data_IF_000693587870
#
_entry.id   IF_000693587870
#
_cell.length_a   1.000
_cell.length_b   1.000
_cell.length_c   1.000
_cell.angle_alpha   90.00
_cell.angle_beta   90.00
_cell.angle_gamma   90.00
#
_symmetry.space_group_name_H-M   'P 1'
#
loop_
_entity.id
_entity.type
_entity.pdbx_description
1 polymer ?
#
# COMPACT_ATOMS: atom_id res chain seq x y z
N UNK A 1 -26.93 20.04 13.48
CA UNK A 1 -25.84 19.58 15.01
C UNK A 1 -25.93 18.50 15.56
N UNK A 2 -25.09 17.39 14.62
CA UNK A 2 -24.89 16.24 14.93
C UNK A 2 -24.02 15.59 15.38
N UNK A 3 -23.65 15.18 16.68
CA UNK A 3 -22.70 15.22 17.66
C UNK A 3 -22.29 13.68 17.45
N UNK A 4 -21.30 13.58 16.49
CA UNK A 4 -20.05 12.21 15.92
C UNK A 4 -19.53 11.81 17.22
N UNK A 5 -19.31 12.05 18.66
CA UNK A 5 -18.77 12.40 19.90
C UNK A 5 -18.55 10.95 19.89
N UNK A 6 -19.59 9.89 20.06
CA UNK A 6 -20.24 8.86 20.35
C UNK A 6 -19.30 7.36 19.84
N UNK A 7 -18.76 7.51 18.48
CA UNK A 7 -18.12 6.54 17.97
C UNK A 7 -16.64 6.57 17.64
N UNK A 8 -15.90 7.76 18.08
CA UNK A 8 -14.59 8.31 17.67
C UNK A 8 -13.84 8.00 18.31
N UNK A 9 -14.11 7.99 19.86
CA UNK A 9 -13.17 7.85 21.03
C UNK A 9 -12.37 6.81 21.33
N UNK A 10 -12.26 5.48 20.97
CA UNK A 10 -11.98 4.47 20.86
C UNK A 10 -10.65 4.30 20.07
N UNK A 11 -9.94 5.25 19.19
CA UNK A 11 -8.51 5.46 18.25
C UNK A 11 -7.62 5.90 19.51
N UNK A 12 -6.81 4.68 19.99
CA UNK A 12 -5.19 5.37 20.31
C UNK A 12 -4.55 6.20 19.02
N UNK A 13 -5.12 7.66 18.95
CA UNK A 13 -4.06 8.42 18.43
C UNK A 13 -2.68 8.47 18.27
N UNK A 14 -1.91 8.60 19.70
CA UNK A 14 -0.51 8.40 20.04
C UNK A 14 0.09 6.65 19.60
N UNK A 15 -0.55 6.20 19.55
CA UNK A 15 -0.11 4.24 18.89
C UNK A 15 -0.38 4.56 17.23
N UNK A 16 -1.01 5.21 17.40
CA UNK A 16 -1.43 5.63 15.12
C UNK A 16 -0.15 5.97 14.51
N UNK A 17 -0.17 7.24 15.51
CA UNK A 17 0.58 8.44 14.69
C UNK A 17 2.16 7.62 15.07
N UNK A 18 2.89 6.98 16.22
CA UNK A 18 3.80 5.72 16.52
C UNK A 18 3.64 4.99 15.29
N UNK A 19 3.00 4.51 15.05
CA UNK A 19 2.56 3.56 13.60
C UNK A 19 2.89 3.71 12.30
N UNK A 20 2.33 5.10 12.37
CA UNK A 20 2.77 6.03 10.94
C UNK A 20 3.66 5.83 10.71
N UNK A 21 4.71 6.69 11.50
CA UNK A 21 6.31 6.88 11.83
C UNK A 21 6.79 5.93 11.15
N UNK A 22 6.78 4.70 12.20
CA UNK A 22 7.38 3.35 12.20
C UNK A 22 7.23 2.91 10.34
N UNK A 23 5.98 2.93 9.95
CA UNK A 23 5.68 2.63 9.05
C UNK A 23 6.46 3.83 7.67
N UNK A 24 6.79 4.14 7.51
CA UNK A 24 7.36 5.28 6.95
C UNK A 24 9.31 5.18 6.83
N UNK A 25 9.54 4.85 8.45
CA UNK A 25 10.94 4.15 8.32
C UNK A 25 11.00 2.85 7.65
N UNK A 26 10.30 1.87 7.73
CA UNK A 26 10.57 0.62 7.81
C UNK A 26 10.18 0.25 6.65
N UNK A 27 8.91 0.30 5.99
CA UNK A 27 8.23 -0.09 4.56
C UNK A 27 8.17 1.39 3.52
N UNK A 28 8.98 2.10 3.88
CA UNK A 28 8.67 3.25 2.28
C UNK A 28 9.79 4.31 2.33
N UNK A 29 11.22 2.75 2.25
CA UNK A 29 12.06 3.33 2.19
C UNK A 29 12.99 3.80 0.46
N UNK A 30 12.32 3.52 -0.76
CA UNK A 30 11.92 3.63 -1.86
C UNK A 30 11.00 3.83 -2.30
N UNK A 31 10.29 4.64 -1.36
CA UNK A 31 9.09 5.28 -1.93
C UNK A 31 8.12 6.79 -1.31
N UNK A 32 9.03 7.85 -1.76
CA UNK A 32 9.25 9.10 -1.05
C UNK A 32 7.74 9.52 -0.79
N UNK A 33 6.90 9.29 -2.23
CA UNK A 33 5.48 9.77 -2.11
C UNK A 33 5.03 9.15 -0.32
N UNK A 34 4.79 7.98 -0.40
CA UNK A 34 4.46 7.12 0.83
C UNK A 34 5.05 7.43 1.66
N UNK A 35 6.00 7.54 1.82
CA UNK A 35 7.00 8.32 2.97
C UNK A 35 6.39 9.81 3.80
N UNK A 36 6.42 10.79 2.77
CA UNK A 36 5.57 12.12 3.10
C UNK A 36 4.36 11.91 3.53
N UNK A 37 3.24 11.15 2.82
CA UNK A 37 1.99 11.10 3.10
C UNK A 37 1.78 10.35 4.49
N UNK A 38 2.79 8.91 5.24
CA UNK A 38 2.60 9.04 6.58
C UNK A 38 3.47 9.85 7.59
N UNK A 39 3.74 10.67 7.29
CA UNK A 39 4.60 11.70 7.58
C UNK A 39 3.70 13.09 8.15
N UNK A 40 3.10 13.20 7.24
CA UNK A 40 1.88 14.35 7.18
C UNK A 40 0.38 13.69 8.12
N UNK A 41 0.23 12.61 8.05
CA UNK A 41 -0.65 11.90 8.51
C UNK A 41 -0.45 11.65 10.18
N UNK A 42 0.84 11.28 10.08
CA UNK A 42 1.13 11.22 11.67
C UNK A 42 0.85 12.45 12.40
N UNK A 43 1.16 13.91 11.46
CA UNK A 43 0.97 15.20 11.89
C UNK A 43 -0.49 15.90 12.44
N UNK A 44 -1.34 15.32 11.51
CA UNK A 44 -2.47 15.39 11.42
C UNK A 44 -3.96 14.07 11.79
N UNK A 45 -4.20 14.53 13.20
CA UNK A 45 -5.31 13.75 14.03
C UNK A 45 -6.38 13.30 13.00
N UNK A 46 -7.00 14.53 12.14
CA UNK A 46 -8.19 14.11 11.41
C UNK A 46 -8.09 13.49 10.36
N UNK A 47 -6.80 13.31 9.96
CA UNK A 47 -6.44 11.89 9.19
C UNK A 47 -6.20 10.26 9.52
N UNK A 48 -5.63 10.62 10.80
CA UNK A 48 -5.58 9.11 11.78
C UNK A 48 -7.40 9.06 12.68
N UNK A 49 -8.34 9.94 12.59
CA UNK A 49 -9.57 9.13 12.72
C UNK A 49 -10.32 8.62 11.98
N UNK A 50 -10.04 8.86 10.56
CA UNK A 50 -10.56 8.38 9.31
C UNK A 50 -10.24 6.59 9.58
N UNK A 51 -9.51 5.97 10.29
CA UNK A 51 -9.29 4.90 10.49
C UNK A 51 -10.19 4.26 11.55
N UNK A 52 -10.84 5.05 12.20
CA UNK A 52 -11.87 4.49 13.31
C UNK A 52 -12.94 3.94 13.15
N UNK A 53 -13.29 3.97 11.95
CA UNK A 53 -14.34 3.20 11.25
C UNK A 53 -13.91 1.83 10.15
N UNK A 54 -12.31 1.45 10.67
CA UNK A 54 -12.08 0.60 9.96
C UNK A 54 -12.45 -0.83 11.32
N UNK A 55 -12.20 -2.14 10.68
CA UNK A 55 -11.85 -3.23 11.69
C UNK A 55 -10.91 -3.08 12.15
N UNK A 56 -10.92 -3.49 13.87
CA UNK A 56 -9.82 -3.15 14.43
C UNK A 56 -8.09 -3.86 13.96
N UNK A 57 -8.25 -4.67 13.57
CA UNK A 57 -6.97 -5.48 12.84
C UNK A 57 -6.55 -4.55 11.81
N UNK A 58 -7.54 -3.72 11.19
CA UNK A 58 -6.81 -3.40 9.93
C UNK A 58 -6.96 -1.79 9.81
N UNK A 59 -6.85 -0.85 11.13
CA UNK A 59 -6.16 0.32 11.69
C UNK A 59 -4.84 0.28 11.60
N UNK A 60 -4.48 0.33 10.24
CA UNK A 60 -2.83 0.47 9.94
C UNK A 60 -2.84 1.31 8.68
N UNK A 61 -1.05 1.66 8.54
CA UNK A 61 -1.12 2.89 7.34
C UNK A 61 -1.67 2.57 6.30
N UNK A 62 -1.24 1.45 5.73
CA UNK A 62 -1.65 0.62 4.10
C UNK A 62 -2.96 0.67 3.80
N UNK A 63 -3.71 0.65 5.19
CA UNK A 63 -5.52 1.27 4.58
C UNK A 63 -6.07 1.99 4.42
N UNK A 64 -5.50 3.50 5.31
CA UNK A 64 -5.52 4.71 4.65
C UNK A 64 -4.86 5.01 3.82
N UNK A 65 -3.70 4.19 3.08
CA UNK A 65 -2.84 4.83 2.14
C UNK A 65 -3.50 4.14 0.59
N UNK A 66 -3.99 2.96 0.76
CA UNK A 66 -4.72 2.32 -0.32
C UNK A 66 -5.59 3.14 -0.60
N UNK A 67 -6.81 3.36 0.38
CA UNK A 67 -7.85 3.86 0.28
C UNK A 67 -7.72 5.13 -0.76
N UNK A 68 -6.76 6.38 -0.44
CA UNK A 68 -6.56 7.26 -0.91
C UNK A 68 -5.94 7.07 -2.53
N UNK A 69 -4.87 6.22 -2.34
CA UNK A 69 -4.25 5.54 -4.02
C UNK A 69 -5.65 4.77 -4.86
N UNK A 70 -6.48 3.92 -4.05
CA UNK A 70 -7.49 3.26 -5.08
C UNK A 70 -8.89 4.37 -5.69
N UNK A 71 -8.75 5.30 -4.95
CA UNK A 71 -9.38 6.22 -5.31
C UNK A 71 -8.97 7.20 -6.48
N UNK A 72 -7.36 7.58 -6.55
CA UNK A 72 -6.58 7.69 -7.61
C UNK A 72 -6.90 6.72 -9.02
N UNK A 73 -6.67 5.93 -8.74
CA UNK A 73 -7.08 4.64 -9.74
C UNK A 73 -8.17 4.47 -10.20
N UNK A 74 -9.51 4.97 -9.20
CA UNK A 74 -10.55 4.92 -9.91
C UNK A 74 -10.91 6.34 -10.93
N UNK A 75 -9.71 7.04 -10.51
CA UNK A 75 -9.97 8.21 -11.51
C UNK A 75 -10.28 9.50 -11.36
N UNK A 76 -9.75 9.49 -9.67
CA UNK A 76 -10.12 10.87 -9.06
C UNK A 76 -9.61 12.02 -9.87
N UNK A 77 -9.96 13.29 -9.99
CA UNK A 77 -9.65 14.35 -10.98
C UNK A 77 -9.14 15.82 -9.86
N UNK A 78 -8.98 14.84 -8.23
CA UNK A 78 -7.96 16.14 -7.68
C UNK A 78 -6.87 16.30 -7.79
N UNK A 79 -6.20 17.44 -7.64
CA UNK A 79 -5.15 17.79 -8.15
C UNK A 79 -3.90 16.81 -7.20
N UNK A 80 -4.18 16.28 -6.11
CA UNK A 80 -3.43 15.15 -5.33
C UNK A 80 -2.89 13.86 -6.45
N UNK A 81 -3.83 13.34 -7.63
CA UNK A 81 -3.59 12.29 -8.78
C UNK A 81 -2.43 12.71 -9.01
N UNK A 82 -1.80 14.75 -9.04
CA UNK A 82 -0.21 14.94 -9.67
C UNK A 82 0.77 14.23 -9.46
N UNK A 83 0.31 14.04 -7.85
CA UNK A 83 1.77 13.30 -7.29
C UNK A 83 1.63 11.42 -7.31
N UNK A 84 0.73 10.98 -8.24
CA UNK A 84 0.96 9.44 -8.45
C UNK A 84 0.98 8.91 -9.60
N UNK A 85 2.62 8.19 -9.68
CA UNK A 85 2.90 7.67 -11.08
C UNK A 85 2.04 6.88 -11.81
N UNK A 86 1.51 5.99 -11.13
CA UNK A 86 0.47 4.13 -11.66
C UNK A 86 -0.65 5.05 -12.24
N UNK A 87 -0.89 6.75 -12.10
CA UNK A 87 -2.30 7.39 -12.82
C UNK A 87 -1.75 8.56 -13.56
N UNK A 88 -0.38 8.67 -14.09
CA UNK A 88 0.09 9.49 -14.84
C UNK A 88 0.29 10.81 -14.25
N UNK A 89 0.46 11.17 -12.93
CA UNK A 89 0.96 11.85 -12.13
C UNK A 89 2.88 11.81 -12.35
N UNK A 90 3.15 13.14 -12.67
CA UNK A 90 4.68 13.49 -12.23
C UNK A 90 5.02 14.06 -11.02
N UNK A 91 4.76 14.76 -10.29
CA UNK A 91 4.92 15.69 -9.21
C UNK A 91 5.45 14.74 -8.11
N UNK A 92 6.89 14.88 -8.04
CA UNK A 92 7.16 14.72 -6.53
C UNK A 92 6.80 15.27 -5.36
N UNK A 93 6.84 14.66 -4.05
CA UNK A 93 6.11 14.99 -2.65
C UNK A 93 7.28 16.39 -2.52
N UNK A 94 6.54 17.33 -2.24
CA UNK A 94 6.67 19.06 -2.17
C UNK A 94 5.65 19.52 -1.08
N UNK A 95 6.24 20.87 -0.99
CA UNK A 95 5.55 22.05 0.21
C UNK A 95 4.23 21.87 0.30
N UNK A 96 4.02 21.53 -0.97
CA UNK A 96 2.02 21.79 -1.18
C UNK A 96 1.49 20.78 -0.56
N UNK A 97 1.63 19.34 -0.61
CA UNK A 97 1.67 18.15 -0.58
C UNK A 97 0.72 18.06 0.77
N UNK A 98 0.99 18.41 1.78
CA UNK A 98 0.51 18.74 2.74
C UNK A 98 -1.17 19.35 2.88
N UNK A 99 -1.59 20.21 2.24
CA UNK A 99 -2.33 21.08 1.44
C UNK A 99 -3.14 20.30 0.80
N UNK A 100 -2.71 19.57 -0.16
CA UNK A 100 -3.18 19.26 -1.10
C UNK A 100 -4.04 17.64 -0.93
N UNK A 101 -3.02 16.77 -0.21
CA UNK A 101 -3.77 15.84 1.05
C UNK A 101 -5.03 16.36 2.06
N UNK A 102 -4.67 17.42 2.11
CA UNK A 102 -6.04 17.78 3.67
C UNK A 102 -7.13 18.36 2.54
N UNK A 103 -7.01 18.86 1.42
CA UNK A 103 -8.41 19.26 0.48
C UNK A 103 -8.46 18.12 0.00
N UNK A 104 -7.69 17.42 -0.19
CA UNK A 104 -8.23 15.51 -1.33
C UNK A 104 -9.24 15.18 0.09
N UNK A 105 -8.57 14.77 1.37
CA UNK A 105 -9.51 14.22 2.07
C UNK A 105 -10.43 14.44 2.06
N UNK A 106 -11.12 16.07 2.86
CA UNK A 106 -11.90 16.70 2.66
C UNK A 106 -12.91 17.11 2.09
N UNK A 107 -12.66 16.56 0.89
CA UNK A 107 -13.76 16.58 -0.56
C UNK A 107 -14.17 15.21 -0.58
N UNK A 108 -13.34 13.91 -1.07
CA UNK A 108 -13.61 12.67 -0.99
C UNK A 108 -13.75 11.58 0.46
N UNK A 109 -14.26 12.45 1.67
CA UNK A 109 -14.28 11.86 2.87
C UNK A 109 -15.13 11.19 2.76
N UNK A 110 -16.00 10.62 2.71
CA UNK A 110 -17.10 9.84 2.27
C UNK A 110 -16.88 8.54 1.44
N UNK A 111 -16.49 8.97 0.34
CA UNK A 111 -15.67 7.90 -0.27
C UNK A 111 -14.44 7.26 0.25
N UNK A 112 -13.80 7.97 1.03
CA UNK A 112 -12.54 7.33 1.74
C UNK A 112 -13.02 6.54 3.15
N UNK A 113 -14.30 7.15 3.95
CA UNK A 113 -15.03 6.35 4.89
C UNK A 113 -15.31 5.09 4.41
N UNK A 114 -16.52 5.04 2.82
CA UNK A 114 -16.32 3.55 2.73
C UNK A 114 -15.60 2.69 2.53
N UNK A 115 -14.47 3.33 1.87
CA UNK A 115 -13.44 2.04 1.38
C UNK A 115 -12.81 1.75 2.91
N UNK A 116 -12.80 2.19 3.77
CA UNK A 116 -11.93 1.77 4.84
C UNK A 116 -12.73 1.15 5.65
N UNK A 117 -13.91 1.56 5.65
CA UNK A 117 -15.07 0.59 6.25
C UNK A 117 -15.40 -1.20 5.73
N UNK A 118 -15.27 -0.94 4.63
CA UNK A 118 -15.44 -1.99 3.67
C UNK A 118 -14.27 -3.09 3.05
N UNK A 119 -13.14 -2.57 3.17
CA UNK A 119 -12.14 -2.74 2.64
C UNK A 119 -10.98 -3.17 3.56
N UNK A 120 -10.04 -4.10 3.20
CA UNK A 120 -8.89 -5.02 3.69
C UNK A 120 -7.67 -4.66 3.00
N UNK A 121 -6.43 -4.53 3.32
CA UNK A 121 -5.22 -4.73 2.25
C UNK A 121 -4.39 -5.89 2.89
N UNK A 122 -4.07 -6.41 1.99
CA UNK A 122 -3.79 -7.79 1.98
C UNK A 122 -1.94 -7.59 1.62
N UNK A 123 -0.81 -8.21 2.11
CA UNK A 123 0.62 -8.02 1.82
C UNK A 123 1.02 -8.98 0.48
N UNK A 124 1.30 -8.56 -0.18
CA UNK A 124 2.39 -9.52 -1.45
C UNK A 124 3.42 -8.81 -1.53
N UNK A 125 4.05 -9.78 -1.07
CA UNK A 125 5.62 -9.31 -1.59
C UNK A 125 6.35 -10.04 -2.65
N UNK A 126 5.39 -9.37 -3.81
CA UNK A 126 6.19 -9.99 -4.95
C UNK A 126 7.59 -9.68 -5.50
N UNK A 127 8.35 -9.10 -4.89
CA UNK A 127 9.86 -9.33 -4.90
C UNK A 127 10.36 -10.38 -4.70
N UNK A 128 9.81 -11.36 -3.92
CA UNK A 128 10.85 -12.71 -3.36
C UNK A 128 10.84 -13.27 -4.81
N UNK A 129 9.58 -13.69 -5.73
CA UNK A 129 10.04 -14.43 -7.17
C UNK A 129 11.10 -13.90 -7.37
N UNK A 130 12.02 -12.84 -7.48
CA UNK A 130 13.03 -12.59 -7.68
C UNK A 130 14.10 -13.37 -7.24
N UNK A 131 14.04 -14.25 -6.18
CA UNK A 131 15.41 -14.92 -5.64
C UNK A 131 14.39 -16.17 -5.54
N UNK A 132 13.01 -16.42 -5.60
CA UNK A 132 13.09 -17.85 -5.57
C UNK A 132 13.06 -18.62 -7.15
N UNK A 133 12.61 -17.82 -8.28
CA UNK A 133 12.71 -18.28 -9.57
C UNK A 133 13.82 -18.85 -9.88
N UNK A 134 15.06 -18.11 -9.47
CA UNK A 134 16.53 -18.88 -9.79
C UNK A 134 17.06 -20.36 -8.80
N UNK A 135 16.05 -20.04 -7.51
CA UNK A 135 16.30 -21.69 -6.73
C UNK A 135 15.66 -22.33 -7.02
N UNK A 136 14.47 -22.59 -7.76
CA UNK A 136 14.03 -23.45 -8.65
C UNK A 136 14.47 -23.63 -9.50
N UNK A 137 14.91 -23.42 -10.52
CA UNK A 137 15.72 -23.19 -12.14
C UNK A 137 16.81 -24.56 -11.54
N UNK A 138 17.38 -23.77 -10.41
CA UNK A 138 18.93 -24.59 -10.02
C UNK A 138 18.40 -26.08 -9.46
N UNK A 139 17.23 -26.21 -8.80
CA UNK A 139 16.74 -27.24 -8.25
C UNK A 139 16.32 -28.14 -9.47
N UNK A 140 15.62 -27.55 -10.45
CA UNK A 140 15.43 -28.65 -11.33
C UNK A 140 16.37 -29.13 -12.45
N UNK A 141 17.59 -28.45 -12.49
CA UNK A 141 18.67 -28.92 -13.30
C UNK A 141 19.15 -29.39 -12.47
N UNK A 142 19.51 -29.59 -11.36
CA UNK A 142 20.04 -30.63 -10.43
C UNK A 142 19.52 -32.12 -10.01
N UNK A 143 18.38 -32.15 -10.08
CA UNK A 143 17.31 -32.75 -9.77
C UNK A 143 17.28 -33.78 -11.00
N UNK A 144 16.94 -32.85 -12.64
CA UNK A 144 16.75 -33.51 -13.46
C UNK A 144 14.96 -33.57 -13.99
N UNK A 145 14.63 -33.00 -12.49
CA UNK A 145 13.46 -32.79 -12.88
C UNK A 145 12.74 -31.17 -12.77
N UNK A 146 11.86 -30.92 -14.05
CA UNK A 146 11.10 -30.19 -15.00
C UNK A 146 10.28 -29.45 -14.01
N UNK A 147 9.37 -30.62 -13.80
CA UNK A 147 8.36 -30.23 -13.37
C UNK A 147 8.36 -29.95 -11.59
N UNK A 148 8.19 -28.70 -11.23
CA UNK A 148 8.46 -28.51 -9.41
C UNK A 148 6.69 -27.69 -8.98
N UNK A 149 6.18 -28.40 -8.61
CA UNK A 149 5.23 -27.87 -7.59
C UNK A 149 5.28 -26.45 -6.40
N UNK A 150 5.02 -25.44 -6.46
CA UNK A 150 5.43 -24.49 -5.83
C UNK A 150 3.52 -25.05 -4.53
N UNK A 151 4.06 -24.96 -3.23
CA UNK A 151 2.90 -24.78 -2.37
C UNK A 151 3.14 -23.66 -1.54
N UNK A 152 2.26 -22.84 -1.17
CA UNK A 152 2.53 -21.70 -0.73
C UNK A 152 1.60 -21.39 0.31
N UNK A 153 1.55 -21.91 1.49
CA UNK A 153 0.42 -21.47 3.01
C UNK A 153 -0.22 -20.18 3.48
N UNK A 154 -0.91 -19.66 3.00
CA UNK A 154 -1.33 -18.65 3.29
C UNK A 154 -0.90 -17.32 1.93
N UNK A 155 -0.85 -17.59 0.66
CA UNK A 155 -0.23 -17.35 -0.15
C UNK A 155 -1.13 -15.96 -0.48
N UNK A 156 -1.92 -15.73 0.52
CA UNK A 156 -2.65 -13.98 0.18
C UNK A 156 -3.46 -13.66 -1.07
N UNK A 157 -3.25 -12.91 -1.90
CA UNK A 157 -3.71 -12.97 -3.17
C UNK A 157 -3.27 -13.82 -4.27
N UNK A 158 -2.20 -14.37 -3.93
CA UNK A 158 -1.74 -15.67 -4.79
C UNK A 158 -0.41 -15.13 -6.02
N UNK A 159 -0.46 -13.75 -5.78
CA UNK A 159 0.53 -13.66 -6.52
C UNK A 159 2.02 -14.25 -6.76
N UNK A 160 2.70 -14.72 -5.57
CA UNK A 160 3.63 -15.24 -5.40
C UNK A 160 3.71 -16.83 -5.63
N UNK A 161 2.76 -17.73 -6.22
CA UNK A 161 2.16 -18.08 -6.60
C UNK A 161 2.83 -18.57 -8.42
N UNK A 162 2.31 -17.23 -9.07
CA UNK A 162 2.62 -16.58 -10.50
C UNK A 162 4.67 -16.61 -10.51
N UNK A 163 5.19 -17.28 -9.83
CA UNK A 163 6.60 -17.16 -10.14
C UNK A 163 7.17 -17.71 -11.48
N UNK A 164 6.22 -18.39 -12.24
CA UNK A 164 7.09 -18.98 -13.50
C UNK A 164 6.31 -17.85 -14.69
N UNK A 165 5.79 -17.02 -14.18
CA UNK A 165 4.58 -16.09 -14.97
C UNK A 165 5.26 -14.75 -15.32
N UNK A 166 6.07 -14.40 -14.37
CA UNK A 166 7.19 -13.07 -14.39
C UNK A 166 8.33 -12.90 -15.12
N UNK A 167 8.47 -11.82 -15.88
CA UNK A 167 9.84 -11.50 -15.79
C UNK A 167 10.34 -11.12 -15.26
N UNK A 168 12.10 -11.27 -15.03
CA UNK A 168 12.80 -11.05 -14.13
C UNK A 168 13.89 -10.58 -14.86
N UNK A 169 13.83 -9.15 -14.08
CA UNK A 169 15.10 -8.43 -15.32
C UNK A 169 16.19 -7.95 -13.85
N UNK A 170 17.55 -8.58 -14.13
CA UNK A 170 18.66 -8.38 -13.04
C UNK A 170 19.65 -7.16 -13.60
N UNK A 171 19.45 -6.54 -14.67
CA UNK A 171 19.92 -5.43 -15.28
C UNK A 171 21.02 -6.20 -16.31
N UNK A 172 21.91 -6.83 -16.06
CA UNK A 172 22.52 -7.75 -16.81
C UNK A 172 21.85 -8.55 -17.72
N UNK A 173 21.18 -9.44 -17.15
CA UNK A 173 20.93 -10.13 -18.10
C UNK A 173 19.02 -10.83 -17.66
N UNK A 174 18.09 -11.18 -18.12
CA UNK A 174 16.58 -11.34 -17.78
C UNK A 174 16.50 -12.64 -18.31
N UNK A 175 15.49 -13.15 -17.40
CA UNK A 175 14.61 -14.29 -17.60
C UNK A 175 13.60 -14.65 -17.12
N UNK A 176 12.60 -15.53 -17.08
CA UNK A 176 11.77 -15.95 -17.30
C UNK A 176 10.40 -15.57 -18.32
N UNK A 177 9.36 -15.68 -18.17
CA UNK A 177 8.13 -15.29 -19.25
C UNK A 177 8.35 -14.78 -19.89
N UNK A 178 8.05 -14.49 -20.98
CA UNK A 178 8.71 -13.29 -22.28
C UNK A 178 7.41 -12.16 -22.28
#
# INVERSE_FOLDING_TARGET
MNDLTAAADDIDLPALRNLFLTFARLECGSEPLYDALCRIAADEPSLLRLLAVAAPPQRRPNLLLAAIHDLMLAGSTHALAAYYPSVGGTRGADAALRETLLAFCVAERDALIERIAQRTTQTNEIGRCAVLWPVLRELAVRSGRGDIALLDFGCSAGLNLGVDRYRYDYGEFALGAV
#
